data_IF_304287217055
#
_entry.id   IF_304287217055
#
_cell.length_a   1.000
_cell.length_b   1.000
_cell.length_c   1.000
_cell.angle_alpha   90.00
_cell.angle_beta   90.00
_cell.angle_gamma   90.00
#
_symmetry.space_group_name_H-M   'P 1'
#
loop_
_entity.id
_entity.type
_entity.pdbx_description
1 polymer ?
#
# COMPACT_ATOMS: atom_id res chain seq x y z
N UNK A 1 -24.45 -4.48 82.58
CA UNK A 1 -25.78 -3.13 81.54
C UNK A 1 -24.90 -2.77 80.72
N UNK A 2 -25.39 -2.83 79.40
CA UNK A 2 -24.66 -2.04 77.91
C UNK A 2 -25.31 -1.02 78.03
N UNK A 3 -24.66 -0.24 77.38
CA UNK A 3 -24.91 1.09 76.32
C UNK A 3 -24.13 1.48 75.74
N UNK A 4 -24.36 1.51 74.20
CA UNK A 4 -23.58 1.34 72.99
C UNK A 4 -23.44 2.52 72.47
N UNK A 5 -23.04 3.32 72.29
CA UNK A 5 -22.45 4.38 71.10
C UNK A 5 -21.81 3.76 70.05
N UNK A 6 -22.44 3.35 69.07
CA UNK A 6 -22.00 3.27 67.31
C UNK A 6 -21.49 4.53 66.89
N UNK A 7 -20.50 5.11 66.72
CA UNK A 7 -19.57 6.16 65.77
C UNK A 7 -19.96 5.23 64.21
N UNK A 8 -20.40 5.90 63.59
CA UNK A 8 -20.72 5.64 62.19
C UNK A 8 -19.45 6.29 60.96
N UNK A 9 -18.94 6.03 59.86
CA UNK A 9 -17.61 6.18 59.23
C UNK A 9 -18.88 7.73 58.08
N UNK A 10 -18.00 8.60 57.62
CA UNK A 10 -18.30 9.60 57.60
C UNK A 10 -18.06 9.11 55.91
N UNK A 11 -19.17 8.58 55.20
CA UNK A 11 -18.96 8.36 53.58
C UNK A 11 -18.46 9.73 52.69
N UNK A 12 -17.23 9.24 52.07
CA UNK A 12 -16.40 10.77 51.27
C UNK A 12 -17.44 10.49 49.84
N UNK A 13 -18.15 11.53 49.78
CA UNK A 13 -18.35 11.75 48.28
C UNK A 13 -17.15 11.59 47.24
N UNK A 14 -17.41 10.76 46.37
CA UNK A 14 -16.44 10.95 45.26
C UNK A 14 -16.92 11.82 44.05
N UNK A 15 -16.46 12.77 43.46
CA UNK A 15 -16.68 13.69 42.49
C UNK A 15 -17.00 12.93 40.98
N UNK A 16 -18.30 13.36 40.81
CA UNK A 16 -19.03 12.67 39.56
C UNK A 16 -17.63 13.57 38.48
N UNK A 17 -17.67 12.97 37.22
CA UNK A 17 -17.91 13.36 36.25
C UNK A 17 -16.93 14.73 35.36
N UNK A 18 -15.82 13.91 34.91
CA UNK A 18 -14.72 14.72 34.57
C UNK A 18 -14.85 13.80 32.70
N UNK A 19 -15.92 14.36 32.01
CA UNK A 19 -16.16 14.59 30.51
C UNK A 19 -15.00 14.73 30.07
N UNK A 20 -14.19 13.51 29.31
CA UNK A 20 -13.16 13.43 28.80
C UNK A 20 -13.52 14.62 27.60
N UNK A 21 -12.74 15.43 27.36
CA UNK A 21 -12.78 16.83 26.39
C UNK A 21 -12.87 15.82 24.91
N UNK A 22 -13.50 16.44 24.11
CA UNK A 22 -13.36 15.79 22.86
C UNK A 22 -12.03 15.67 22.46
N UNK A 23 -11.28 14.35 21.87
CA UNK A 23 -9.85 14.25 21.52
C UNK A 23 -10.08 14.90 20.08
N UNK A 24 -9.14 15.97 20.59
CA UNK A 24 -8.75 16.40 19.14
C UNK A 24 -8.49 15.49 18.16
N UNK A 25 -8.94 15.15 16.91
CA UNK A 25 -8.58 14.14 15.71
C UNK A 25 -7.33 14.98 15.83
N UNK A 26 -5.74 14.53 15.87
CA UNK A 26 -4.34 14.39 15.57
C UNK A 26 -4.72 13.73 14.48
N UNK A 27 -5.01 14.89 13.32
CA UNK A 27 -4.65 14.12 11.48
C UNK A 27 -3.39 13.59 11.18
N UNK A 28 -3.17 11.99 11.52
CA UNK A 28 -2.34 11.88 11.91
C UNK A 28 -1.08 12.05 10.18
N UNK A 29 -2.34 11.89 8.94
CA UNK A 29 -1.73 11.50 8.08
C UNK A 29 -1.81 13.53 7.10
N UNK A 30 -0.27 13.56 6.66
CA UNK A 30 -0.71 15.14 5.75
C UNK A 30 -2.15 14.91 4.56
N UNK A 31 -2.93 16.14 4.31
CA UNK A 31 -3.54 16.47 3.03
C UNK A 31 -3.85 15.82 1.70
N UNK A 32 -2.47 14.73 1.47
CA UNK A 32 -2.29 13.96 0.45
C UNK A 32 -3.50 12.26 0.66
N UNK A 33 -3.65 12.15 1.94
CA UNK A 33 -4.27 11.11 2.25
C UNK A 33 -5.98 11.44 1.79
N UNK A 34 -6.18 12.58 1.14
CA UNK A 34 -7.41 12.99 0.61
C UNK A 34 -7.86 12.78 -0.61
N UNK A 35 -6.61 12.68 -1.00
CA UNK A 35 -6.20 12.45 -2.67
C UNK A 35 -6.29 10.94 -3.14
N UNK A 36 -6.28 10.11 -2.44
CA UNK A 36 -6.03 8.78 -2.57
C UNK A 36 -7.85 8.40 -3.46
N UNK A 37 -6.97 7.76 -4.70
CA UNK A 37 -8.52 7.27 -5.28
C UNK A 37 -8.96 8.27 -6.12
N UNK A 38 -8.81 9.89 -6.14
CA UNK A 38 -9.42 10.57 -7.00
C UNK A 38 -9.04 10.27 -8.34
N UNK A 39 -7.95 9.41 -8.76
CA UNK A 39 -7.38 9.17 -10.17
C UNK A 39 -7.36 7.39 -10.33
N UNK A 40 -7.40 7.20 -11.33
CA UNK A 40 -7.60 5.24 -11.95
C UNK A 40 -6.26 5.01 -12.14
N UNK A 41 -5.14 5.79 -11.26
CA UNK A 41 -3.91 5.48 -11.62
C UNK A 41 -2.97 4.66 -10.62
N UNK A 42 -2.64 3.65 -10.57
CA UNK A 42 -1.58 2.99 -9.72
C UNK A 42 -0.67 3.91 -9.30
N UNK A 43 0.39 4.70 -9.74
CA UNK A 43 1.84 5.34 -9.37
C UNK A 43 1.51 6.34 -8.50
N UNK A 44 0.38 7.32 -8.99
CA UNK A 44 -0.33 8.70 -8.85
C UNK A 44 -0.96 7.49 -6.65
N UNK A 45 -1.54 6.57 -6.52
CA UNK A 45 -2.38 6.42 -5.48
C UNK A 45 -1.23 5.78 -4.82
N UNK A 46 -0.37 5.50 -5.38
CA UNK A 46 1.20 5.19 -4.28
C UNK A 46 1.30 6.33 -3.92
N UNK A 47 1.94 7.33 -4.64
CA UNK A 47 2.48 8.61 -4.06
C UNK A 47 1.61 8.99 -3.11
N UNK A 48 0.57 9.14 -3.36
CA UNK A 48 -0.66 9.76 -2.61
C UNK A 48 -0.46 9.28 -1.03
N UNK A 49 -0.37 7.90 -1.20
CA UNK A 49 -0.12 6.98 0.13
C UNK A 49 1.56 7.53 1.05
N UNK A 50 2.39 7.48 0.09
CA UNK A 50 3.67 7.79 0.72
C UNK A 50 4.04 9.44 1.30
N UNK A 51 3.39 10.49 0.59
CA UNK A 51 3.27 11.51 0.68
C UNK A 51 2.26 11.51 1.76
N UNK A 52 0.90 11.32 2.34
CA UNK A 52 0.41 10.94 3.38
C UNK A 52 1.04 11.02 4.69
N UNK A 53 2.25 9.95 4.54
CA UNK A 53 3.00 9.47 5.51
C UNK A 53 4.13 10.50 5.82
N UNK A 54 5.21 10.16 4.72
CA UNK A 54 6.83 10.88 5.29
C UNK A 54 6.47 12.45 4.73
N UNK A 55 7.35 13.33 5.80
CA UNK A 55 7.76 13.31 6.51
C UNK A 55 7.16 13.19 7.91
N UNK A 56 5.70 13.72 8.27
CA UNK A 56 5.46 13.78 9.58
C UNK A 56 4.91 12.40 10.07
N UNK A 57 4.66 11.77 9.93
CA UNK A 57 4.39 10.34 9.95
C UNK A 57 5.42 9.53 10.60
N UNK A 58 6.29 9.36 9.60
CA UNK A 58 7.39 8.69 9.44
C UNK A 58 8.27 8.95 8.45
N UNK A 59 9.75 8.90 9.01
CA UNK A 59 10.84 9.12 8.15
C UNK A 59 10.87 8.99 6.64
N UNK A 60 10.59 7.35 6.54
CA UNK A 60 10.20 6.87 5.20
C UNK A 60 9.11 6.22 4.94
N UNK A 61 8.07 6.17 3.90
CA UNK A 61 7.14 5.44 3.38
C UNK A 61 7.61 4.83 2.36
N UNK A 62 6.91 3.71 2.40
CA UNK A 62 7.35 2.86 0.87
C UNK A 62 5.98 2.26 0.35
N UNK A 63 5.56 2.15 -0.79
CA UNK A 63 3.93 1.26 -0.98
C UNK A 63 4.97 0.03 -1.79
N UNK A 64 4.50 -1.45 -1.87
CA UNK A 64 4.86 -2.74 -2.71
C UNK A 64 3.34 -2.96 -3.12
N UNK A 65 3.65 -3.83 -3.74
CA UNK A 65 2.41 -4.69 -4.51
C UNK A 65 2.97 -5.80 -4.92
N UNK A 66 2.36 -7.24 -4.64
CA UNK A 66 2.95 -8.38 -4.84
C UNK A 66 2.92 -8.64 -6.46
N UNK A 67 4.09 -8.89 -6.94
CA UNK A 67 4.13 -8.64 -8.91
C UNK A 67 2.88 -9.76 -9.11
N UNK A 68 2.47 -10.75 -8.48
CA UNK A 68 1.72 -12.28 -8.78
C UNK A 68 0.29 -11.20 -8.89
N UNK A 69 0.16 -10.32 -8.25
CA UNK A 69 -1.20 -9.57 -7.94
C UNK A 69 -1.28 -8.35 -9.27
N UNK A 70 0.01 -7.99 -9.92
CA UNK A 70 0.11 -7.13 -11.10
C UNK A 70 -0.05 -8.12 -12.57
N UNK A 71 0.65 -9.15 -12.13
CA UNK A 71 0.72 -10.05 -13.52
C UNK A 71 -0.68 -10.96 -13.93
N UNK A 72 -0.99 -11.40 -12.73
CA UNK A 72 -2.33 -12.38 -12.77
C UNK A 72 -3.41 -12.19 -12.11
N UNK A 73 -4.56 -12.25 -12.61
CA UNK A 73 -5.60 -11.68 -12.86
C UNK A 73 -6.61 -12.68 -11.73
N UNK A 74 -6.14 -13.82 -11.15
CA UNK A 74 -6.81 -14.85 -10.52
C UNK A 74 -5.85 -15.42 -9.16
N UNK A 75 -4.60 -14.99 -9.05
CA UNK A 75 -3.83 -15.66 -8.73
C UNK A 75 -3.90 -16.00 -7.29
N UNK A 76 -4.58 -17.18 -6.65
CA UNK A 76 -4.81 -17.50 -5.12
C UNK A 76 -3.35 -17.33 -4.57
N UNK A 77 -3.64 -17.00 -3.59
CA UNK A 77 -1.85 -16.55 -2.77
C UNK A 77 -2.44 -17.93 -2.10
N UNK A 78 -0.88 -18.74 -2.52
CA UNK A 78 -0.58 -20.01 -1.43
C UNK A 78 -0.68 -19.52 -0.31
N UNK A 79 -0.79 -20.37 0.19
CA UNK A 79 -1.51 -20.13 1.77
C UNK A 79 0.31 -19.92 2.80
N UNK A 80 1.33 -20.36 2.26
CA UNK A 80 2.44 -20.00 3.09
C UNK A 80 3.42 -20.25 1.53
N UNK A 81 3.48 -19.11 1.05
CA UNK A 81 5.12 -19.43 -0.02
C UNK A 81 6.41 -19.40 0.80
N UNK A 82 7.32 -19.41 0.23
CA UNK A 82 8.80 -19.54 0.91
C UNK A 82 8.82 -18.19 0.56
N UNK A 83 8.98 -17.47 -0.28
CA UNK A 83 9.22 -16.38 -0.01
C UNK A 83 7.98 -15.06 -0.54
N UNK A 84 8.32 -13.89 -0.89
CA UNK A 84 7.06 -13.51 -1.89
C UNK A 84 8.05 -11.97 -2.64
N UNK A 85 7.71 -12.12 -3.64
CA UNK A 85 8.36 -10.65 -4.90
C UNK A 85 7.02 -9.90 -4.43
N UNK A 86 7.75 -8.88 -4.76
CA UNK A 86 6.90 -7.42 -4.35
C UNK A 86 7.47 -6.20 -5.17
N UNK A 87 6.74 -5.42 -5.90
CA UNK A 87 6.94 -4.47 -6.87
C UNK A 87 7.52 -3.11 -5.88
N UNK A 88 7.81 -2.20 -5.80
CA UNK A 88 8.63 -0.87 -4.93
C UNK A 88 7.19 0.12 -6.25
N UNK A 89 5.90 0.30 -5.63
CA UNK A 89 5.14 1.21 -6.20
C UNK A 89 4.85 2.83 -5.97
N UNK A 90 6.13 2.99 -4.97
CA UNK A 90 6.05 4.27 -4.44
C UNK A 90 7.23 3.99 -3.16
N UNK A 91 8.13 5.39 -2.99
CA UNK A 91 8.91 5.66 -2.14
C UNK A 91 8.94 7.30 -1.46
N UNK A 92 8.75 7.22 -0.49
CA UNK A 92 9.31 9.14 -0.03
C UNK A 92 10.31 8.68 1.10
N UNK A 93 11.31 9.44 1.71
CA UNK A 93 11.56 9.87 2.08
C UNK A 93 12.18 10.96 2.93
N UNK A 94 11.84 11.49 4.16
CA UNK A 94 12.00 12.75 4.77
C UNK A 94 13.52 13.70 4.06
N UNK A 95 13.46 14.72 3.98
CA UNK A 95 14.29 16.20 3.36
C UNK A 95 15.12 15.69 4.40
N UNK A 96 15.81 15.55 5.52
CA UNK A 96 17.08 15.38 6.17
C UNK A 96 17.70 14.05 5.89
N UNK A 97 17.51 12.89 5.11
CA UNK A 97 18.07 11.92 4.85
C UNK A 97 19.59 12.20 4.25
N UNK A 98 20.71 12.41 5.18
CA UNK A 98 22.27 12.23 4.42
C UNK A 98 22.81 12.11 3.33
N UNK A 99 21.73 10.77 2.93
CA UNK A 99 21.90 9.71 1.80
C UNK A 99 20.94 9.58 0.71
N UNK A 100 21.33 9.26 -0.74
CA UNK A 100 20.34 9.73 -1.70
C UNK A 100 20.14 8.47 -1.87
N UNK A 101 18.57 7.95 -1.09
CA UNK A 101 18.18 7.17 -0.98
C UNK A 101 17.17 6.76 -2.16
N UNK A 102 16.82 7.96 -2.90
CA UNK A 102 15.94 7.56 -4.04
C UNK A 102 16.23 6.85 -4.79
N UNK A 103 18.32 7.28 -5.11
CA UNK A 103 19.02 6.69 -6.35
C UNK A 103 19.31 4.75 -5.64
N UNK A 104 19.54 4.33 -4.73
CA UNK A 104 19.61 3.49 -3.60
C UNK A 104 18.11 2.59 -3.62
N UNK A 105 17.18 2.99 -3.29
CA UNK A 105 15.88 2.45 -3.85
C UNK A 105 15.11 2.81 -4.61
N UNK A 106 15.22 2.38 -6.04
CA UNK A 106 14.39 2.56 -7.09
C UNK A 106 12.68 2.02 -7.24
N UNK A 107 12.31 2.72 -7.63
CA UNK A 107 10.95 3.11 -7.95
C UNK A 107 10.80 1.80 -9.03
N UNK A 108 9.61 0.87 -8.83
CA UNK A 108 9.76 -0.09 -9.92
C UNK A 108 10.29 -1.23 -9.91
N UNK A 109 11.27 -1.14 -8.92
CA UNK A 109 12.28 -2.60 -8.52
C UNK A 109 11.04 -3.63 -7.99
N UNK A 110 11.53 -4.65 -8.85
CA UNK A 110 11.36 -5.82 -8.13
C UNK A 110 11.74 -6.57 -7.07
N UNK A 111 11.60 -7.04 -5.24
CA UNK A 111 12.32 -7.00 -4.60
C UNK A 111 11.77 -8.78 -4.30
N UNK A 112 12.68 -9.68 -3.56
CA UNK A 112 12.30 -10.86 -2.98
C UNK A 112 12.75 -11.04 -1.84
N UNK A 113 11.49 -11.00 -0.87
CA UNK A 113 11.39 -11.14 0.60
C UNK A 113 11.36 -12.53 1.06
N UNK A 114 12.17 -13.11 1.42
CA UNK A 114 11.96 -14.52 2.47
C UNK A 114 10.91 -14.74 3.58
N UNK A 115 10.15 -15.43 3.63
CA UNK A 115 9.11 -15.95 4.25
C UNK A 115 9.25 -15.44 6.21
N UNK A 116 10.71 -15.39 6.43
CA UNK A 116 11.01 -15.36 7.88
C UNK A 116 11.05 -13.65 7.90
N UNK A 117 11.20 -12.91 6.81
CA UNK A 117 10.94 -11.41 6.84
C UNK A 117 9.86 -10.52 7.08
N UNK A 118 9.72 -9.45 7.84
CA UNK A 118 8.47 -8.80 8.65
C UNK A 118 7.67 -8.54 7.40
N UNK A 119 7.86 -8.31 6.17
CA UNK A 119 7.63 -7.92 5.21
C UNK A 119 6.43 -9.38 4.80
N UNK A 120 7.37 -10.38 4.68
CA UNK A 120 6.61 -11.75 3.74
C UNK A 120 5.58 -12.31 5.31
N UNK A 121 6.09 -12.12 6.32
CA UNK A 121 4.98 -12.49 7.65
C UNK A 121 3.46 -11.50 7.80
N UNK A 122 3.64 -10.07 7.56
CA UNK A 122 2.97 -9.40 6.90
C UNK A 122 1.71 -9.48 6.45
N UNK A 123 2.09 -9.84 5.22
CA UNK A 123 1.48 -10.58 4.02
C UNK A 123 0.87 -12.20 3.94
N UNK A 124 1.65 -12.82 4.61
CA UNK A 124 0.81 -14.12 5.43
C UNK A 124 0.28 -14.02 5.96
N UNK A 125 0.46 -13.75 7.03
CA UNK A 125 -1.00 -13.49 8.57
C UNK A 125 -1.92 -12.92 8.12
N UNK A 126 -1.66 -11.66 6.92
CA UNK A 126 -2.52 -10.37 7.03
C UNK A 126 -2.90 -9.40 7.96
N UNK A 127 -2.09 -9.79 9.07
CA UNK A 127 -1.66 -8.64 10.16
C UNK A 127 -0.42 -7.62 10.37
N UNK A 128 -0.66 -6.66 10.68
CA UNK A 128 0.52 -5.43 10.81
C UNK A 128 1.59 -5.88 11.75
N UNK A 129 2.49 -5.54 11.06
CA UNK A 129 3.46 -5.88 11.97
C UNK A 129 3.73 -5.05 12.84
N UNK A 130 4.64 -4.76 14.21
CA UNK A 130 5.39 -3.48 14.41
C UNK A 130 6.35 -4.06 15.00
N UNK A 131 7.68 -3.77 15.22
CA UNK A 131 8.93 -3.66 15.58
C UNK A 131 9.56 -2.29 15.96
N UNK A 132 9.73 -2.35 17.48
CA UNK A 132 10.19 -1.59 18.21
C UNK A 132 11.83 -1.22 17.83
N UNK A 133 12.43 -2.15 17.23
CA UNK A 133 13.89 -1.97 16.67
C UNK A 133 14.09 -3.82 16.00
N UNK A 134 15.42 -3.84 15.19
CA UNK A 134 15.75 -4.94 14.55
C UNK A 134 16.59 -5.68 15.35
N UNK A 135 16.74 -7.02 15.66
CA UNK A 135 17.79 -7.87 16.07
C UNK A 135 18.73 -8.10 15.00
N UNK A 136 19.54 -8.62 15.54
CA UNK A 136 21.02 -9.07 14.45
C UNK A 136 20.05 -9.90 13.65
N UNK A 137 19.74 -10.57 13.53
CA UNK A 137 19.19 -11.80 13.19
C UNK A 137 17.76 -11.63 12.30
N UNK A 138 17.11 -10.63 12.30
CA UNK A 138 16.37 -9.81 11.07
C UNK A 138 16.85 -9.12 10.34
N UNK A 139 17.59 -8.23 11.40
CA UNK A 139 18.72 -7.30 10.48
C UNK A 139 19.22 -7.98 9.01
N UNK A 140 20.52 -8.93 9.54
CA UNK A 140 20.96 -9.88 8.86
C UNK A 140 20.10 -10.50 7.63
N UNK A 141 18.41 -10.78 7.80
CA UNK A 141 16.97 -11.21 7.03
C UNK A 141 16.87 -9.99 5.79
N UNK A 142 16.55 -9.11 6.37
CA UNK A 142 16.05 -8.11 5.67
C UNK A 142 17.36 -7.38 4.64
N UNK A 143 18.62 -7.48 5.40
CA UNK A 143 20.07 -7.34 4.35
C UNK A 143 20.04 -7.84 3.19
N UNK A 144 19.73 -8.83 3.24
CA UNK A 144 19.84 -10.24 1.99
C UNK A 144 18.41 -9.81 1.17
N UNK A 145 17.39 -8.99 1.42
CA UNK A 145 16.60 -9.24 0.23
C UNK A 145 16.95 -7.55 -0.36
N UNK A 146 17.89 -6.65 0.21
CA UNK A 146 18.07 -5.66 -0.37
C UNK A 146 19.55 -5.92 -1.73
N UNK A 147 19.58 -4.39 -2.21
CA UNK A 147 20.50 -4.44 -2.85
C UNK A 147 21.81 -4.33 -2.16
N UNK A 148 23.04 -5.08 -2.49
CA UNK A 148 24.21 -4.64 -1.74
C UNK A 148 24.74 -3.25 -1.72
N UNK A 149 24.23 -2.60 -0.92
CA UNK A 149 24.36 -1.07 -0.50
C UNK A 149 25.42 -0.79 0.83
N UNK A 150 25.96 -0.35 1.07
CA UNK A 150 26.56 -0.15 2.14
C UNK A 150 25.85 1.28 2.34
N UNK A 151 25.17 1.25 3.54
CA UNK A 151 24.53 2.48 4.52
C UNK A 151 23.24 2.00 5.01
N UNK A 152 22.44 0.52 4.30
CA UNK A 152 21.44 0.06 4.27
C UNK A 152 21.20 -0.45 5.95
N UNK A 153 22.60 -1.35 6.43
CA UNK A 153 22.46 -1.99 7.58
C UNK A 153 22.52 -1.29 8.95
N UNK A 154 22.72 -0.24 8.91
CA UNK A 154 23.08 0.89 10.24
C UNK A 154 21.68 1.63 10.02
N UNK A 155 20.78 2.11 9.19
CA UNK A 155 19.28 2.28 9.31
C UNK A 155 18.18 1.06 9.75
N UNK A 156 18.44 0.00 9.06
CA UNK A 156 17.88 -1.25 9.62
C UNK A 156 17.77 -1.71 10.82
N UNK A 157 19.16 -1.37 11.41
CA UNK A 157 19.23 -1.90 12.74
C UNK A 157 18.81 -0.77 13.98
N UNK A 158 19.03 0.62 13.28
CA UNK A 158 18.79 1.66 14.05
C UNK A 158 17.15 1.81 14.37
N UNK A 159 16.37 1.60 12.97
CA UNK A 159 15.27 1.71 12.75
C UNK A 159 14.35 1.50 13.62
N UNK A 160 12.91 1.75 13.72
CA UNK A 160 11.16 1.16 14.30
C UNK A 160 10.74 0.79 12.78
N UNK A 161 9.91 -0.07 12.82
CA UNK A 161 9.24 -0.69 11.51
C UNK A 161 7.53 -0.58 12.40
N UNK A 162 6.79 -0.39 10.76
CA UNK A 162 5.31 -0.59 10.42
C UNK A 162 5.69 -1.10 9.50
N UNK A 163 4.94 -2.30 9.30
CA UNK A 163 4.56 -3.07 8.18
C UNK A 163 2.72 -3.44 8.35
N UNK A 164 2.28 -2.76 6.90
CA UNK A 164 0.45 -2.74 7.06
C UNK A 164 0.14 -3.55 6.05
N UNK A 165 -0.07 -4.72 5.88
CA UNK A 165 -0.66 -5.32 5.00
C UNK A 165 -1.73 -4.69 3.98
N UNK A 166 -1.74 -4.45 2.81
CA UNK A 166 -2.88 -3.78 1.83
C UNK A 166 -3.84 -5.11 1.31
N UNK A 167 -4.58 -5.14 1.84
CA UNK A 167 -5.59 -6.54 1.87
C UNK A 167 -7.08 -6.20 1.05
N UNK A 168 -7.44 -6.81 0.10
CA UNK A 168 -8.80 -7.15 -0.85
C UNK A 168 -9.09 -8.50 -0.34
N UNK A 169 -10.71 -8.08 0.06
CA UNK A 169 -11.60 -9.19 -0.09
C UNK A 169 -10.49 -10.64 1.38
N UNK A 170 -9.80 -10.11 2.09
CA UNK A 170 -9.15 -11.38 3.46
C UNK A 170 -7.86 -10.96 2.38
N UNK A 171 -7.57 -11.21 1.35
CA UNK A 171 -6.24 -11.48 0.88
C UNK A 171 -5.01 -10.43 0.51
N UNK A 172 -4.20 -10.35 0.89
CA UNK A 172 -3.48 -9.63 1.20
C UNK A 172 -2.55 -9.42 -0.23
N UNK A 173 -2.51 -7.83 -1.49
CA UNK A 173 -2.49 -7.38 -1.96
C UNK A 173 -1.07 -6.60 -2.69
N UNK A 174 -0.40 -6.49 -1.53
CA UNK A 174 0.83 -5.44 -0.98
C UNK A 174 1.06 -5.41 0.29
N UNK A 175 2.30 -4.52 1.12
CA UNK A 175 1.73 -3.37 2.32
C UNK A 175 2.60 -2.27 1.97
N UNK A 176 2.10 -1.47 3.10
CA UNK A 176 2.63 0.02 3.34
C UNK A 176 3.72 -0.46 4.36
N UNK A 177 5.25 0.06 4.27
CA UNK A 177 5.98 0.34 5.20
C UNK A 177 6.47 1.37 4.88
N UNK A 178 6.45 1.55 6.69
CA UNK A 178 7.32 3.28 7.23
C UNK A 178 8.04 2.42 8.23
N UNK A 179 9.54 3.23 8.22
CA UNK A 179 10.73 3.62 9.27
C UNK A 179 10.51 4.56 9.89
N UNK A 180 11.18 4.79 11.14
CA UNK A 180 11.49 5.87 12.08
C UNK A 180 12.85 5.31 12.79
N UNK A 181 13.96 6.49 12.14
CA UNK A 181 15.37 6.20 12.60
C UNK A 181 14.63 6.60 14.38
N UNK A 182 16.15 6.01 14.83
CA UNK A 182 16.28 6.15 16.26
C UNK A 182 16.09 8.06 16.99
N UNK A 183 16.19 8.44 16.69
CA UNK A 183 15.66 9.76 16.88
C UNK A 183 14.21 10.11 17.43
N UNK A 184 13.32 9.24 16.68
CA UNK A 184 12.10 8.90 16.69
C UNK A 184 11.48 8.08 17.90
N UNK A 185 10.45 8.20 18.76
CA UNK A 185 9.79 7.30 19.12
C UNK A 185 8.80 5.93 18.36
N UNK A 186 9.21 5.12 18.45
CA UNK A 186 8.56 3.65 17.97
C UNK A 186 7.21 3.57 17.76
N UNK A 187 6.55 3.32 16.61
CA UNK A 187 5.36 3.34 16.20
C UNK A 187 4.51 2.57 17.56
N UNK A 188 3.54 3.64 17.78
CA UNK A 188 2.18 2.97 18.55
C UNK A 188 1.25 2.27 18.47
N UNK A 189 0.62 1.40 18.72
CA UNK A 189 -0.66 0.26 18.35
C UNK A 189 -1.62 1.56 17.89
N UNK A 190 -1.84 2.33 18.37
CA UNK A 190 -2.56 3.30 17.82
C UNK A 190 -2.58 4.00 16.36
N UNK A 191 -1.11 4.06 16.02
CA UNK A 191 -0.92 4.29 14.92
C UNK A 191 -0.41 3.62 14.03
N UNK A 192 -0.57 2.17 14.11
CA UNK A 192 -1.00 1.12 13.29
C UNK A 192 -2.63 0.83 12.82
N UNK A 193 -3.37 1.55 13.80
CA UNK A 193 -4.98 1.25 13.48
C UNK A 193 -5.16 2.49 12.36
N UNK A 194 -4.54 3.51 12.37
CA UNK A 194 -4.81 4.54 11.40
C UNK A 194 -4.24 4.47 10.36
N UNK A 195 -2.71 3.62 9.81
CA UNK A 195 -2.34 3.36 8.88
C UNK A 195 -2.70 2.38 8.21
N UNK A 196 -3.45 1.34 8.88
CA UNK A 196 -4.21 0.08 8.24
C UNK A 196 -5.57 1.11 7.89
N UNK A 197 -6.06 1.82 8.39
CA UNK A 197 -7.12 2.63 7.55
C UNK A 197 -6.99 3.16 6.55
N UNK A 198 -6.01 3.72 6.13
CA UNK A 198 -5.32 4.16 4.99
C UNK A 198 -5.14 3.23 4.26
N UNK A 199 -4.61 2.13 4.82
CA UNK A 199 -4.02 0.53 3.84
C UNK A 199 -5.32 0.24 3.18
N UNK A 200 -6.68 0.16 3.84
CA UNK A 200 -7.93 -0.06 3.38
C UNK A 200 -8.52 0.80 2.14
N UNK A 201 -8.47 2.32 2.30
CA UNK A 201 -8.52 2.82 1.22
C UNK A 201 -7.70 2.91 0.29
N UNK A 202 -5.97 2.75 0.66
CA UNK A 202 -5.33 2.90 -0.85
C UNK A 202 -5.46 1.11 -1.28
N UNK A 203 -5.79 -0.01 -0.88
CA UNK A 203 -5.73 -0.95 -1.36
C UNK A 203 -6.57 -1.22 -2.52
N UNK A 204 -8.30 -0.56 -2.00
CA UNK A 204 -9.28 -0.57 -2.81
C UNK A 204 -8.86 0.51 -3.80
N UNK A 205 -8.70 1.62 -3.52
CA UNK A 205 -8.17 2.27 -4.73
C UNK A 205 -7.18 2.21 -6.01
N UNK A 206 -6.05 0.91 -5.53
CA UNK A 206 -5.13 0.56 -6.39
C UNK A 206 -6.14 -0.78 -7.24
N UNK A 207 -6.88 -1.41 -6.52
CA UNK A 207 -7.30 -2.68 -7.41
C UNK A 207 -8.42 -1.75 -8.17
N UNK A 208 -9.16 -0.84 -8.15
CA UNK A 208 -9.79 -0.08 -9.27
C UNK A 208 -8.72 0.37 -10.29
N UNK A 209 -7.93 0.95 -10.09
CA UNK A 209 -6.97 1.35 -10.94
C UNK A 209 -6.63 0.18 -11.79
N UNK A 210 -6.01 -0.54 -10.75
CA UNK A 210 -5.56 -1.57 -11.64
C UNK A 210 -6.72 -2.04 -12.84
N UNK A 211 -7.44 -2.83 -12.00
CA UNK A 211 -8.77 -3.05 -13.16
C UNK A 211 -9.20 -2.18 -14.28
N UNK A 212 -9.55 -0.89 -14.25
CA UNK A 212 -9.40 0.36 -14.89
C UNK A 212 -8.66 0.22 -16.39
N UNK A 213 -7.01 0.05 -15.98
CA UNK A 213 -6.61 -0.28 -16.85
C UNK A 213 -5.91 -1.37 -17.62
N UNK A 214 -6.57 -2.46 -17.23
CA UNK A 214 -7.01 -4.01 -17.62
C UNK A 214 -7.75 -3.76 -18.41
N UNK A 215 -8.88 -3.14 -18.20
CA UNK A 215 -9.78 -2.84 -19.30
C UNK A 215 -10.06 -2.38 -20.61
N UNK A 216 -9.31 -0.60 -20.11
CA UNK A 216 -8.89 -0.39 -21.15
C UNK A 216 -7.93 -0.82 -22.14
N UNK A 217 -6.93 -1.94 -21.85
CA UNK A 217 -5.94 -2.60 -22.73
C UNK A 217 -6.67 -3.57 -23.36
N UNK A 218 -7.51 -4.32 -22.69
CA UNK A 218 -8.35 -5.22 -23.68
C UNK A 218 -9.33 -4.38 -24.74
N UNK A 219 -10.10 -3.25 -24.17
CA UNK A 219 -10.84 -2.42 -25.32
C UNK A 219 -9.86 -2.01 -26.22
N UNK A 220 -8.84 -1.64 -26.47
CA UNK A 220 -7.18 -0.99 -27.58
C UNK A 220 -7.26 -2.83 -27.85
N UNK A 221 -7.13 -3.35 -27.56
CA UNK A 221 -6.46 -4.41 -27.90
C UNK A 221 -7.55 -4.86 -29.13
N UNK A 222 -8.98 -4.98 -28.71
CA UNK A 222 -10.17 -5.49 -29.86
C UNK A 222 -10.42 -4.40 -30.91
N UNK A 223 -9.84 -3.14 -30.25
CA UNK A 223 -10.26 -1.91 -31.29
C UNK A 223 -8.81 -2.05 -32.28
N UNK A 224 -8.10 -2.63 -32.05
CA UNK A 224 -6.46 -2.86 -33.22
C UNK A 224 -7.06 -4.14 -33.39
N UNK A 225 -7.38 -5.19 -33.45
CA UNK A 225 -7.74 -6.12 -34.12
C UNK A 225 -8.55 -6.23 -34.62
N UNK A 226 -9.81 -5.37 -34.65
CA UNK A 226 -10.52 -5.27 -35.61
C UNK A 226 -10.05 -4.44 -36.83
N UNK A 227 -9.18 -3.70 -36.78
CA UNK A 227 -8.72 -3.02 -37.88
C UNK A 227 -8.00 -3.51 -38.74
N UNK A 228 -8.37 -4.04 -40.18
CA UNK A 228 -7.52 -4.69 -40.95
C UNK A 228 -6.22 -4.63 -41.33
N UNK A 229 -5.34 -5.32 -41.15
CA UNK A 229 -3.89 -5.12 -41.93
C UNK A 229 -3.68 -4.50 -43.36
N UNK A 230 -3.54 -3.66 -43.33
CA UNK A 230 -3.83 -2.86 -44.50
C UNK A 230 -2.34 -3.34 -45.53
N UNK A 231 -1.77 -4.22 -45.06
CA UNK A 231 -1.00 -4.50 -46.43
C UNK A 231 -1.13 -5.09 -47.47
N UNK A 232 -2.72 -5.44 -47.84
CA UNK A 232 -2.56 -5.67 -49.05
C UNK A 232 -2.47 -4.54 -50.39
N UNK A 233 -1.13 -4.42 -50.52
CA UNK A 233 -1.57 -3.50 -52.17
C UNK A 233 -1.87 -4.50 -53.29
N UNK A 234 -2.80 -4.02 -54.41
CA UNK A 234 -3.18 -4.85 -55.56
C UNK A 234 -2.58 -3.44 -56.42
N UNK A 235 -1.56 -4.56 -57.55
CA UNK A 235 -0.98 -3.29 -58.62
C UNK A 235 -2.56 -2.68 -59.07
N UNK A 236 -2.27 -1.14 -59.08
CA UNK A 236 -3.64 -0.56 -59.79
C UNK A 236 -5.03 -0.22 -59.26
N UNK A 237 -4.92 -0.57 -58.15
CA UNK A 237 -5.94 -0.49 -56.85
C UNK A 237 -5.45 0.14 -55.38
N UNK A 238 -6.54 0.99 -54.96
CA UNK A 238 -6.43 1.64 -53.82
C UNK A 238 -7.43 0.97 -52.96
N UNK A 239 -7.19 0.48 -51.95
CA UNK A 239 -8.45 -0.05 -51.05
C UNK A 239 -8.24 0.63 -50.08
N UNK A 240 -10.06 1.41 -49.57
CA UNK A 240 -10.06 1.77 -48.80
C UNK A 240 -10.98 0.80 -47.38
N UNK A 241 -10.98 1.12 -46.47
CA UNK A 241 -11.45 0.37 -45.27
C UNK A 241 -13.11 1.53 -44.86
N UNK A 242 -13.84 0.39 -44.05
CA UNK A 242 -15.04 1.41 -43.73
C UNK A 242 -15.76 0.40 -42.61
N UNK A 243 -16.12 1.25 -41.76
CA UNK A 243 -16.87 0.53 -40.53
C UNK A 243 -18.41 0.97 -40.62
N UNK A 244 -19.79 0.23 -40.68
CA UNK A 244 -21.21 0.79 -40.96
C UNK A 244 -21.66 0.31 -39.56
N UNK A 245 -21.89 1.08 -38.64
CA UNK A 245 -22.87 0.07 -37.44
C UNK A 245 -24.05 0.31 -37.81
N UNK A 246 -24.85 -0.91 -37.44
CA UNK A 246 -26.15 -1.13 -37.69
C UNK A 246 -27.06 -0.96 -36.64
N UNK A 247 -27.59 0.63 -37.05
CA UNK A 247 -28.69 1.32 -36.25
C UNK A 247 -28.26 2.40 -35.02
N UNK A 248 -29.19 3.01 -34.86
CA UNK A 248 -28.56 4.39 -33.75
C UNK A 248 -29.15 3.71 -32.10
N UNK A 249 -29.43 2.93 -32.13
CA UNK A 249 -29.90 2.34 -30.99
C UNK A 249 -28.70 0.76 -30.42
N UNK A 250 -27.87 0.37 -31.13
CA UNK A 250 -27.07 -1.06 -31.04
C UNK A 250 -25.74 -0.28 -30.78
N UNK A 251 -25.14 -0.76 -29.85
CA UNK A 251 -23.31 -0.26 -29.29
C UNK A 251 -22.39 -1.18 -29.48
N UNK A 252 -23.38 -2.30 -30.13
CA UNK A 252 -22.43 -3.19 -30.52
C UNK A 252 -23.06 -4.20 -31.50
N UNK A 253 -22.52 -4.19 -33.11
CA UNK A 253 -22.90 -4.43 -34.08
C UNK A 253 -23.09 -3.95 -35.35
N UNK A 254 -22.09 -4.36 -36.64
CA UNK A 254 -21.77 -3.30 -37.85
C UNK A 254 -20.80 -4.27 -38.40
N UNK A 255 -21.12 -4.48 -40.38
CA UNK A 255 -20.11 -4.53 -41.49
C UNK A 255 -18.85 -3.70 -41.47
N UNK A 256 -17.91 -4.63 -41.29
CA UNK A 256 -16.92 -4.35 -41.85
C UNK A 256 -16.84 -4.65 -43.54
N UNK A 257 -16.10 -3.81 -44.34
CA UNK A 257 -16.39 -3.51 -45.51
C UNK A 257 -15.19 -2.58 -46.53
#
# INVERSE_FOLDING_TARGET
>A
MRNTERTEPRVRREPEGAHPAPAVRRRYFSPAADAIGSQLDLELTGRHVVHALAPGFCDAASVYLLQRWLVEEEARMAADPPQIEARRLALRIGADAAEDWEHLLPVGEVLVFPRETPYARAVASGQTQLLDGVDDHTAERLLKTGPDHMGVDALVRSASFLIVPLRLRGTAVGFIACTRGPDREPFAQVEAVAVESLGSRAGVALDNARRYERERRTALAIRRSLLPDTGQSFEGCRVAHGYRPAGQDTVIGGDWY
#
